data_IF_000780777045
#
_entry.id   IF_000780777045
#
_cell.length_a   1.000
_cell.length_b   1.000
_cell.length_c   1.000
_cell.angle_alpha   90.00
_cell.angle_beta   90.00
_cell.angle_gamma   90.00
#
_symmetry.space_group_name_H-M   'P 1'
#
loop_
_entity.id
_entity.type
_entity.pdbx_description
1 polymer ?
#
# COMPACT_ATOMS: atom_id res chain seq x y z
N UNK A 1 -2.15 -4.19 14.25
CA UNK A 1 -2.07 -4.96 13.20
C UNK A 1 -0.64 -5.94 13.31
N UNK A 2 0.59 -4.87 12.91
CA UNK A 2 1.55 -5.55 13.46
C UNK A 2 2.12 -5.78 14.56
N UNK A 3 1.56 -5.07 15.79
CA UNK A 3 2.19 -5.73 17.11
C UNK A 3 0.85 -6.68 17.39
N UNK A 4 -0.12 -7.13 16.71
CA UNK A 4 -0.88 -8.34 17.24
C UNK A 4 -0.17 -9.67 16.40
N UNK A 5 0.53 -8.64 14.96
CA UNK A 5 1.33 -10.05 14.22
C UNK A 5 2.65 -10.45 15.15
N UNK A 6 3.29 -9.43 15.76
CA UNK A 6 4.76 -9.79 16.74
C UNK A 6 4.27 -10.36 17.97
N UNK A 7 3.10 -10.24 18.62
CA UNK A 7 2.26 -10.99 19.61
C UNK A 7 1.65 -12.73 19.14
N UNK A 8 1.42 -12.97 18.04
CA UNK A 8 1.48 -13.76 17.44
C UNK A 8 3.06 -14.72 17.45
N UNK A 9 3.82 -14.27 16.68
CA UNK A 9 5.28 -14.97 16.85
C UNK A 9 5.74 -14.94 18.25
N UNK A 10 5.40 -14.21 18.79
CA UNK A 10 5.51 -14.16 20.29
C UNK A 10 5.02 -15.83 21.07
N UNK A 11 4.01 -15.68 20.93
CA UNK A 11 2.69 -16.42 21.77
C UNK A 11 2.66 -18.20 21.08
N UNK A 12 3.11 -18.25 19.49
CA UNK A 12 3.47 -19.04 19.13
C UNK A 12 4.55 -19.59 19.37
N UNK A 13 5.67 -19.33 19.94
CA UNK A 13 7.01 -19.99 20.45
C UNK A 13 6.87 -20.02 21.28
N UNK A 14 6.07 -19.68 22.23
CA UNK A 14 6.46 -20.11 23.48
C UNK A 14 5.33 -21.51 24.23
N UNK A 15 4.44 -21.61 23.21
CA UNK A 15 3.19 -22.49 23.01
C UNK A 15 3.30 -23.70 23.84
N UNK A 16 4.28 -24.33 23.23
CA UNK A 16 5.40 -25.09 23.60
C UNK A 16 5.58 -25.58 24.98
N UNK A 17 6.13 -24.45 25.74
CA UNK A 17 6.62 -24.11 26.97
C UNK A 17 5.69 -24.03 27.90
N UNK A 18 4.76 -23.03 27.68
CA UNK A 18 3.64 -22.57 28.52
C UNK A 18 2.16 -22.78 27.54
N UNK A 19 1.69 -23.91 27.88
CA UNK A 19 0.05 -24.02 27.37
C UNK A 19 -0.84 -23.35 27.65
N UNK A 20 -0.71 -22.54 28.87
CA UNK A 20 -1.51 -21.09 29.17
C UNK A 20 -1.25 -20.38 27.74
N UNK A 21 -0.39 -19.62 27.16
CA UNK A 21 0.02 -19.21 26.23
C UNK A 21 -1.21 -18.85 25.27
N UNK A 22 -1.84 -20.37 24.94
CA UNK A 22 -3.21 -20.54 24.02
C UNK A 22 -4.22 -19.29 24.36
N UNK A 23 -4.54 -18.59 25.64
CA UNK A 23 -5.18 -17.54 25.70
C UNK A 23 -4.66 -16.50 24.69
N UNK A 24 -3.47 -16.06 24.72
CA UNK A 24 -3.27 -15.03 24.75
C UNK A 24 -2.60 -15.19 22.85
N UNK A 25 -2.64 -16.35 22.10
CA UNK A 25 -2.68 -16.55 20.97
C UNK A 25 -3.61 -15.87 20.10
N UNK A 26 -5.07 -16.25 21.02
CA UNK A 26 -6.59 -16.26 20.77
C UNK A 26 -6.41 -14.62 20.61
N UNK A 27 -6.44 -14.06 21.19
CA UNK A 27 -6.58 -12.72 21.78
C UNK A 27 -6.08 -11.79 20.98
N UNK A 28 -4.61 -12.06 20.04
CA UNK A 28 -3.51 -11.71 19.59
C UNK A 28 -4.65 -12.00 17.72
N UNK A 29 -4.92 -13.16 17.72
CA UNK A 29 -5.73 -13.22 16.61
C UNK A 29 -7.14 -12.39 16.38
N UNK A 30 -7.68 -12.34 16.74
CA UNK A 30 -8.72 -11.59 17.11
C UNK A 30 -8.10 -10.04 16.88
N UNK A 31 -7.48 -9.96 17.96
CA UNK A 31 -6.90 -8.43 17.38
C UNK A 31 -6.41 -7.82 16.19
N UNK A 32 -5.81 -8.97 15.24
CA UNK A 32 -5.52 -8.87 14.06
C UNK A 32 -6.38 -8.91 13.25
N UNK A 33 -7.57 -9.91 13.24
CA UNK A 33 -8.82 -9.34 12.66
C UNK A 33 -9.27 -8.23 12.62
N UNK A 34 -9.35 -7.98 13.98
CA UNK A 34 -10.67 -6.51 14.18
C UNK A 34 -9.36 -5.20 13.11
N UNK A 35 -8.14 -5.08 13.38
CA UNK A 35 -6.98 -4.33 13.04
C UNK A 35 -7.39 -4.29 11.54
N UNK A 36 -7.45 -5.23 11.27
CA UNK A 36 -7.45 -5.48 9.40
C UNK A 36 -9.10 -5.10 8.58
N UNK A 37 -9.69 -5.12 9.39
CA UNK A 37 -11.15 -4.84 9.17
C UNK A 37 -11.51 -3.22 9.44
N UNK A 38 -10.68 -2.74 10.19
CA UNK A 38 -10.80 -1.34 10.64
C UNK A 38 -10.24 -0.65 8.71
N UNK A 39 -9.35 -1.73 8.15
CA UNK A 39 -8.55 -0.54 7.00
C UNK A 39 -8.43 -1.02 5.95
N UNK A 40 -7.30 -2.07 5.85
CA UNK A 40 -6.68 -2.90 4.66
C UNK A 40 -7.55 -4.16 4.10
N UNK A 41 -8.69 -4.38 5.55
CA UNK A 41 -9.73 -5.12 4.92
C UNK A 41 -10.69 -4.15 3.53
N UNK A 42 -11.37 -3.17 3.77
CA UNK A 42 -11.98 -2.45 3.17
C UNK A 42 -11.77 -1.45 2.38
N UNK A 43 -10.58 -0.49 2.81
CA UNK A 43 -10.12 0.31 1.92
C UNK A 43 -9.53 -0.14 0.31
N UNK A 44 -8.64 -1.33 0.47
CA UNK A 44 -8.48 -1.16 -1.09
C UNK A 44 -8.98 -1.42 -2.37
N UNK A 45 -10.30 -2.23 -1.85
CA UNK A 45 -11.20 -2.10 -2.77
C UNK A 45 -12.15 -1.10 -3.22
N UNK A 46 -12.38 0.39 -2.28
CA UNK A 46 -13.16 1.56 -2.81
C UNK A 46 -12.06 2.12 -2.87
N UNK A 47 -10.40 2.62 -2.84
CA UNK A 47 -9.82 3.15 -2.78
C UNK A 47 -9.97 3.68 -4.25
N UNK A 48 -9.64 2.38 -4.95
CA UNK A 48 -9.45 2.37 -6.90
C UNK A 48 -10.36 3.15 -7.05
N UNK A 49 -11.73 2.96 -6.75
CA UNK A 49 -12.69 3.67 -7.60
C UNK A 49 -12.62 5.34 -6.97
N UNK A 50 -12.16 5.46 -6.20
CA UNK A 50 -11.98 7.08 -5.77
C UNK A 50 -10.62 7.91 -6.39
N UNK A 51 -9.35 6.86 -6.38
CA UNK A 51 -8.40 7.59 -7.35
C UNK A 51 -8.42 7.89 -8.88
N UNK A 52 -9.66 6.95 -9.65
CA UNK A 52 -9.38 7.34 -10.79
C UNK A 52 -11.13 7.78 -11.07
N UNK A 53 -11.11 8.33 -12.17
CA UNK A 53 -11.96 9.48 -13.02
C UNK A 53 -12.44 8.52 -14.06
N UNK A 54 -13.92 8.44 -14.28
CA UNK A 54 -14.91 7.40 -14.59
C UNK A 54 -14.32 6.80 -15.84
N UNK A 55 -13.07 7.65 -17.21
CA UNK A 55 -12.86 7.14 -18.41
C UNK A 55 -11.71 5.71 -18.00
N UNK A 56 -10.77 5.67 -16.98
CA UNK A 56 -9.56 5.07 -16.75
C UNK A 56 -10.07 3.76 -15.72
N UNK A 57 -11.15 4.36 -15.11
CA UNK A 57 -11.48 3.44 -14.04
C UNK A 57 -11.73 2.32 -13.95
N UNK A 58 -12.73 1.65 -15.13
CA UNK A 58 -12.82 0.04 -15.37
C UNK A 58 -11.52 -0.55 -15.28
N UNK A 59 -10.46 0.04 -16.10
CA UNK A 59 -8.86 -0.69 -16.36
C UNK A 59 -8.18 -0.83 -15.19
N UNK A 60 -8.34 0.42 -14.17
CA UNK A 60 -7.91 0.45 -13.00
C UNK A 60 -7.94 -0.53 -11.81
N UNK A 61 -9.46 -1.09 -12.14
CA UNK A 61 -10.46 -1.74 -11.46
C UNK A 61 -9.59 -3.34 -11.31
N UNK A 62 -9.84 -3.68 -12.56
CA UNK A 62 -9.29 -4.86 -13.40
C UNK A 62 -8.16 -5.24 -13.09
N UNK A 63 -6.88 -4.15 -13.69
CA UNK A 63 -4.83 -4.39 -13.32
C UNK A 63 -5.53 -4.42 -11.56
N UNK A 64 -6.13 -3.77 -10.86
CA UNK A 64 -5.66 -3.86 -9.07
C UNK A 64 -6.46 -5.54 -8.29
N UNK A 65 -7.54 -5.80 -8.87
CA UNK A 65 -8.11 -6.99 -8.81
C UNK A 65 -7.09 -7.85 -9.56
N UNK A 66 -7.11 -8.15 -10.69
CA UNK A 66 -6.20 -9.05 -10.77
C UNK A 66 -4.74 -9.24 -10.10
N UNK A 67 -4.07 -8.27 -9.31
CA UNK A 67 -2.89 -8.12 -8.41
C UNK A 67 -3.53 -8.98 -7.21
N UNK A 68 -4.49 -8.36 -6.80
CA UNK A 68 -4.83 -8.73 -5.82
C UNK A 68 -5.22 -10.35 -5.56
N UNK A 69 -5.85 -10.90 -6.89
CA UNK A 69 -6.36 -12.58 -6.72
C UNK A 69 -4.89 -13.09 -6.88
N UNK A 70 -4.27 -12.32 -8.08
CA UNK A 70 -3.03 -12.83 -8.07
C UNK A 70 -1.96 -13.04 -6.97
N UNK A 71 -1.32 -11.75 -5.97
CA UNK A 71 -1.43 -11.86 -4.44
C UNK A 71 -1.89 -13.18 -3.70
N UNK A 72 -3.08 -13.04 -3.72
CA UNK A 72 -3.91 -13.93 -2.73
C UNK A 72 -3.48 -15.63 -3.01
N UNK A 73 -3.68 -15.24 -4.13
CA UNK A 73 -2.75 -17.41 -4.99
C UNK A 73 -1.33 -17.60 -5.20
N UNK A 74 -0.49 -16.69 -4.82
CA UNK A 74 1.17 -16.58 -4.33
C UNK A 74 0.95 -16.85 -3.04
N UNK A 75 0.20 -16.34 -2.12
CA UNK A 75 0.27 -16.41 -0.69
C UNK A 75 -0.53 -17.97 -0.21
N UNK A 76 -1.79 -17.87 -0.97
CA UNK A 76 -2.06 -19.71 -0.29
C UNK A 76 -1.58 -20.30 -0.95
N UNK A 77 -0.85 -20.64 -2.07
CA UNK A 77 0.07 -21.65 -2.55
C UNK A 77 1.37 -21.94 -1.46
N UNK A 78 1.86 -21.06 -1.33
CA UNK A 78 3.45 -20.87 -0.63
C UNK A 78 3.13 -20.84 0.79
N UNK A 79 1.95 -20.24 1.38
CA UNK A 79 2.18 -20.29 3.02
C UNK A 79 2.77 -21.43 3.42
N UNK A 80 1.76 -22.55 3.48
CA UNK A 80 2.20 -24.05 3.91
C UNK A 80 4.03 -24.28 4.25
N UNK A 81 4.28 -23.99 3.16
CA UNK A 81 5.98 -24.45 2.44
C UNK A 81 6.78 -23.29 3.64
N UNK A 82 6.33 -21.93 3.66
CA UNK A 82 6.98 -20.84 4.23
C UNK A 82 7.10 -21.35 5.80
N UNK A 83 5.85 -21.94 6.39
CA UNK A 83 5.45 -21.87 7.34
C UNK A 83 6.21 -23.06 7.94
N UNK A 84 6.47 -24.23 7.16
CA UNK A 84 7.41 -24.95 7.83
C UNK A 84 8.51 -24.90 8.05
N UNK A 85 9.34 -24.05 7.30
CA UNK A 85 10.69 -23.60 7.34
C UNK A 85 10.65 -22.34 8.67
N UNK A 86 9.82 -21.81 8.72
CA UNK A 86 10.25 -20.36 9.67
C UNK A 86 9.12 -20.71 10.98
N UNK A 87 8.19 -22.37 10.96
CA UNK A 87 7.63 -21.96 11.85
C UNK A 87 6.78 -20.77 12.47
N UNK A 88 6.54 -20.55 13.87
CA UNK A 88 6.16 -19.22 14.28
C UNK A 88 6.72 -18.19 13.76
N UNK A 89 7.68 -18.08 13.61
CA UNK A 89 8.26 -16.58 12.81
C UNK A 89 7.83 -16.45 11.59
N UNK A 90 7.47 -16.96 11.33
CA UNK A 90 6.29 -16.71 9.54
C UNK A 90 5.99 -15.68 10.14
N UNK A 91 5.17 -15.25 11.18
CA UNK A 91 4.64 -14.08 10.98
C UNK A 91 5.48 -12.55 11.30
N UNK A 92 6.33 -12.50 11.38
CA UNK A 92 7.73 -11.75 11.40
C UNK A 92 8.14 -11.16 9.86
N UNK A 93 7.82 -12.08 9.01
CA UNK A 93 7.47 -11.47 7.35
C UNK A 93 6.36 -10.54 7.18
N UNK A 94 5.05 -11.25 7.31
CA UNK A 94 4.15 -10.80 7.66
C UNK A 94 4.13 -8.63 8.36
N UNK A 95 5.07 -9.26 9.87
CA UNK A 95 5.11 -7.71 10.38
C UNK A 95 5.99 -6.99 9.36
N UNK A 96 6.78 -7.29 8.74
CA UNK A 96 8.13 -6.47 7.96
C UNK A 96 6.83 -6.06 7.27
N UNK A 97 5.97 -6.31 5.98
CA UNK A 97 5.35 -6.12 4.97
C UNK A 97 4.16 -5.43 5.38
N UNK A 98 3.80 -5.41 6.56
CA UNK A 98 2.74 -4.61 7.05
C UNK A 98 3.18 -3.28 7.62
N UNK A 99 4.55 -3.18 8.03
CA UNK A 99 5.70 -1.98 8.05
C UNK A 99 5.65 -0.93 7.24
N UNK A 100 6.21 -2.22 5.90
CA UNK A 100 6.22 -1.38 4.28
C UNK A 100 5.17 -0.78 3.67
N UNK A 101 4.38 -1.42 3.89
CA UNK A 101 2.76 -0.94 3.24
C UNK A 101 2.00 0.08 4.00
N UNK A 102 2.75 0.35 5.46
CA UNK A 102 2.14 1.44 6.55
C UNK A 102 2.98 2.74 6.20
N UNK A 103 4.31 2.65 5.91
CA UNK A 103 5.39 3.60 5.19
C UNK A 103 4.60 4.04 3.74
N UNK A 104 4.56 2.97 3.05
CA UNK A 104 4.03 3.46 1.51
C UNK A 104 2.83 4.09 1.33
N UNK A 105 1.72 3.42 2.33
CA UNK A 105 0.16 4.49 2.43
C UNK A 105 0.36 5.69 3.05
N UNK A 106 1.04 5.37 4.01
CA UNK A 106 1.36 7.56 4.48
C UNK A 106 2.04 8.22 3.94
N UNK A 107 3.12 7.86 2.65
CA UNK A 107 3.82 8.93 1.93
C UNK A 107 3.23 9.00 0.80
N UNK A 108 2.11 8.01 0.57
CA UNK A 108 2.47 7.69 -1.09
C UNK A 108 1.11 7.84 -1.33
N UNK A 109 0.10 7.24 -0.59
CA UNK A 109 -1.26 7.01 -0.80
C UNK A 109 -2.22 8.73 -0.56
N UNK A 110 -3.09 9.51 -1.20
CA UNK A 110 -3.63 10.79 -0.92
C UNK A 110 -4.72 10.26 -0.33
N UNK A 111 -5.26 11.07 0.62
CA UNK A 111 -6.36 11.45 1.04
C UNK A 111 -7.49 11.05 0.46
N UNK A 112 -8.70 11.18 -0.20
CA UNK A 112 -9.79 10.60 -0.76
C UNK A 112 -10.75 11.27 -0.33
N UNK A 113 -11.19 11.12 1.17
CA UNK A 113 -11.88 11.72 1.47
C UNK A 113 -12.96 12.74 1.51
N UNK A 114 -13.82 13.22 0.73
CA UNK A 114 -14.63 14.47 1.13
C UNK A 114 -13.67 15.39 -0.28
N UNK A 115 -13.53 14.62 -1.30
CA UNK A 115 -12.50 15.28 -2.98
C UNK A 115 -13.24 14.69 -3.76
N UNK A 116 -13.35 15.92 -4.59
CA UNK A 116 -14.06 15.45 -6.52
C UNK A 116 -12.60 14.14 -7.03
N UNK A 117 -13.17 13.60 -7.95
CA UNK A 117 -11.98 12.85 -8.90
C UNK A 117 -11.13 14.22 -9.60
N UNK A 118 -11.64 15.15 -9.93
CA UNK A 118 -10.74 16.58 -10.66
C UNK A 118 -9.79 16.88 -9.48
N UNK A 119 -9.98 16.58 -8.67
CA UNK A 119 -9.00 17.11 -7.73
C UNK A 119 -8.04 15.99 -6.73
N UNK A 120 -8.59 14.87 -7.29
CA UNK A 120 -7.33 13.98 -7.19
C UNK A 120 -6.83 13.83 -8.12
N UNK A 121 -7.02 14.11 -9.17
CA UNK A 121 -6.67 13.40 -10.43
C UNK A 121 -5.50 14.93 -10.87
N UNK A 122 -6.07 16.53 -10.28
CA UNK A 122 -5.16 17.40 -10.48
C UNK A 122 -3.89 17.24 -9.61
N UNK A 123 -4.01 17.08 -8.44
CA UNK A 123 -2.51 16.47 -7.17
C UNK A 123 -1.83 15.54 -8.02
N UNK A 124 -2.39 14.35 -8.65
CA UNK A 124 -0.81 13.37 -9.33
C UNK A 124 -0.61 13.75 -10.48
N UNK A 125 -1.41 15.29 -11.40
CA UNK A 125 -1.00 16.08 -12.33
C UNK A 125 0.44 17.04 -12.31
N UNK A 126 0.19 17.73 -10.81
CA UNK A 126 1.01 18.39 -10.50
C UNK A 126 2.40 17.67 -9.91
N UNK A 127 2.51 16.73 -9.09
CA UNK A 127 3.48 16.05 -8.60
C UNK A 127 4.48 15.21 -10.04
N UNK A 128 3.86 15.26 -10.80
CA UNK A 128 4.43 15.06 -12.56
C UNK A 128 5.15 16.35 -12.87
N UNK A 129 4.53 17.31 -13.21
CA UNK A 129 5.03 18.20 -13.63
C UNK A 129 5.79 18.85 -12.82
N UNK A 130 6.40 18.78 -12.05
CA UNK A 130 7.56 19.56 -11.29
C UNK A 130 8.48 19.04 -12.00
N UNK A 131 8.72 17.91 -13.25
CA UNK A 131 9.89 17.75 -13.89
C UNK A 131 9.92 18.27 -14.90
N UNK A 132 9.07 18.52 -15.77
CA UNK A 132 9.12 18.84 -17.32
C UNK A 132 9.40 19.87 -17.46
N UNK A 133 8.64 20.87 -17.06
CA UNK A 133 8.56 22.77 -17.11
C UNK A 133 9.85 23.03 -17.08
N UNK A 134 10.83 22.99 -17.87
CA UNK A 134 11.86 23.69 -18.29
C UNK A 134 11.56 23.63 -19.82
N UNK A 135 10.64 24.72 -19.99
CA UNK A 135 10.26 25.11 -21.53
C UNK A 135 12.01 25.58 -22.21
N UNK A 136 11.86 25.62 -23.44
CA UNK A 136 12.71 26.18 -24.05
C UNK A 136 12.75 27.49 -24.54
N UNK A 137 11.93 28.13 -24.08
CA UNK A 137 11.33 29.65 -24.10
C UNK A 137 12.44 31.06 -23.55
N UNK A 138 13.73 30.33 -22.72
CA UNK A 138 14.63 31.02 -22.67
C UNK A 138 15.62 31.27 -23.73
N UNK A 139 15.57 30.16 -24.46
CA UNK A 139 16.84 30.55 -25.75
C UNK A 139 16.06 30.83 -27.16
N UNK A 140 15.31 32.03 -27.14
CA UNK A 140 15.11 32.68 -28.00
C UNK A 140 14.61 34.03 -27.88
N UNK A 141 15.71 34.53 -27.21
CA UNK A 141 15.85 35.96 -27.04
C UNK A 141 16.40 36.76 -28.22
N UNK A 142 15.93 37.57 -28.83
CA UNK A 142 16.25 38.15 -30.66
C UNK A 142 17.35 38.82 -29.94
N UNK A 143 18.84 37.57 -30.30
CA UNK A 143 19.82 38.63 -30.36
C UNK A 143 20.12 39.41 -31.78
N UNK A 144 20.17 40.71 -31.90
CA UNK A 144 20.34 41.40 -33.01
C UNK A 144 19.23 42.43 -33.34
N UNK A 145 18.93 43.22 -32.14
CA UNK A 145 18.55 44.93 -32.79
C UNK A 145 19.26 45.55 -31.98
N UNK A 146 20.71 45.62 -32.61
CA UNK A 146 21.75 46.61 -32.37
C UNK A 146 22.85 46.58 -33.73
N UNK A 147 22.62 47.23 -34.29
CA UNK A 147 23.69 47.68 -35.55
C UNK A 147 23.51 48.55 -36.61
N UNK A 148 23.13 50.26 -36.63
CA UNK A 148 23.96 51.03 -37.27
C UNK A 148 23.53 50.47 -39.16
N UNK A 149 23.46 52.00 -39.62
CA UNK A 149 23.57 52.63 -41.34
C UNK A 149 22.42 52.17 -42.01
#
# INVERSE_FOLDING_TARGET
MAACAVLMTIALALLEQVPKISYLSLVAIFGFVAFFEIGPGPIPWFIVAELFSQGPRPAAIAVAGFSNWTSNFIVGMCFQYVEELCGPYVFIIFTVLLILFFIFTYFKVPETKGRTFDEIASGFRQGGASQSDKTPEELFHPLGADSQV
#
